data_IF_858517199662
#
_entry.id   IF_858517199662
#
_cell.length_a   1.000
_cell.length_b   1.000
_cell.length_c   1.000
_cell.angle_alpha   90.00
_cell.angle_beta   90.00
_cell.angle_gamma   90.00
#
_symmetry.space_group_name_H-M   'P 1'
#
loop_
_entity.id
_entity.type
_entity.pdbx_description
1 polymer ?
#
# COMPACT_ATOMS: atom_id res chain seq x y z
N UNK A 1 9.71 -13.96 64.66
CA UNK A 1 10.18 -14.85 63.57
C UNK A 1 8.67 -15.52 63.20
N UNK A 2 7.90 -15.61 63.47
CA UNK A 2 6.77 -15.76 62.92
C UNK A 2 5.71 -14.91 62.14
N UNK A 3 5.82 -13.98 62.77
CA UNK A 3 4.74 -12.81 62.24
C UNK A 3 5.76 -12.01 60.95
N UNK A 4 6.59 -11.65 60.90
CA UNK A 4 7.68 -11.08 59.74
C UNK A 4 7.87 -11.91 57.94
N UNK A 5 7.55 -13.32 58.30
CA UNK A 5 7.60 -14.13 56.95
C UNK A 5 5.79 -13.96 55.98
N UNK A 6 5.27 -13.71 57.08
CA UNK A 6 3.48 -13.60 56.66
C UNK A 6 3.57 -12.35 56.15
N UNK A 7 3.91 -11.70 56.50
CA UNK A 7 3.92 -10.02 56.25
C UNK A 7 4.36 -9.81 54.66
N UNK A 8 5.34 -10.41 54.58
CA UNK A 8 6.44 -10.63 53.57
C UNK A 8 5.45 -11.05 52.11
N UNK A 9 5.23 -12.65 52.21
CA UNK A 9 4.29 -13.47 51.81
C UNK A 9 3.16 -12.57 51.29
N UNK A 10 2.24 -11.60 52.25
CA UNK A 10 1.34 -10.87 51.95
C UNK A 10 1.55 -9.82 50.91
N UNK A 11 2.17 -9.40 51.04
CA UNK A 11 3.24 -8.15 50.81
C UNK A 11 3.15 -8.83 49.02
N UNK A 12 4.20 -10.02 49.00
CA UNK A 12 4.38 -10.51 47.23
C UNK A 12 2.87 -10.39 46.61
N UNK A 13 2.19 -11.14 47.76
CA UNK A 13 1.27 -11.48 46.90
C UNK A 13 0.10 -10.36 46.13
N UNK A 14 -0.01 -9.38 46.78
CA UNK A 14 -0.66 -7.80 46.83
C UNK A 14 0.17 -7.04 45.39
N UNK A 15 1.75 -7.45 45.10
CA UNK A 15 2.55 -7.21 43.95
C UNK A 15 1.97 -7.43 42.92
N UNK A 16 2.27 -8.58 43.11
CA UNK A 16 2.19 -9.69 42.37
C UNK A 16 0.16 -9.60 41.32
N UNK A 17 -1.03 -9.52 42.05
CA UNK A 17 -1.85 -8.74 41.98
C UNK A 17 -1.96 -7.90 41.34
N UNK A 18 -0.90 -6.63 41.28
CA UNK A 18 -1.15 -5.39 40.99
C UNK A 18 -0.27 -5.44 39.71
N UNK A 19 0.56 -6.58 39.89
CA UNK A 19 1.29 -6.40 38.06
C UNK A 19 0.05 -7.22 37.33
N UNK A 20 -0.56 -8.14 37.80
CA UNK A 20 -1.74 -8.91 36.79
C UNK A 20 -2.55 -7.87 36.04
N UNK A 21 -2.97 -6.91 36.54
CA UNK A 21 -4.08 -5.68 36.35
C UNK A 21 -3.00 -5.15 35.26
N UNK A 22 -1.66 -4.95 35.11
CA UNK A 22 -1.41 -4.28 34.34
C UNK A 22 -0.88 -4.24 32.96
N UNK A 23 -0.81 -5.55 32.61
CA UNK A 23 -0.81 -6.23 31.13
C UNK A 23 -2.11 -6.40 30.56
N UNK A 24 -2.82 -5.60 30.31
CA UNK A 24 -3.82 -5.53 29.28
C UNK A 24 -4.44 -4.41 29.12
N UNK A 25 -3.45 -3.73 28.68
CA UNK A 25 -3.71 -2.78 27.67
C UNK A 25 -3.70 -2.88 26.53
N UNK A 26 -4.54 -3.67 25.85
CA UNK A 26 -5.17 -3.78 24.21
C UNK A 26 -5.29 -2.61 23.45
N UNK A 27 -4.04 -2.13 22.61
CA UNK A 27 -3.49 -0.91 21.90
C UNK A 27 -4.87 -1.25 21.18
N UNK A 28 -6.55 -0.69 21.09
CA UNK A 28 -7.75 -0.74 20.19
C UNK A 28 -7.20 -0.02 19.00
N UNK A 29 -6.67 -1.02 17.88
CA UNK A 29 -6.72 -0.85 16.56
C UNK A 29 -8.10 0.51 16.22
N UNK A 30 -8.12 1.58 16.75
CA UNK A 30 -9.69 2.15 15.14
C UNK A 30 -9.77 1.62 14.88
N UNK A 31 -10.99 1.79 14.85
CA UNK A 31 -11.80 0.76 13.22
C UNK A 31 -11.76 0.92 12.11
N UNK A 32 -10.95 1.50 11.39
CA UNK A 32 -10.68 1.59 9.57
C UNK A 32 -12.14 1.67 9.58
N UNK A 33 -12.59 3.24 8.98
CA UNK A 33 -14.01 3.47 8.78
C UNK A 33 -14.69 2.71 8.06
N UNK A 34 -15.27 1.73 7.89
CA UNK A 34 -16.31 0.60 6.91
C UNK A 34 -15.64 0.96 5.66
N UNK A 35 -14.57 0.65 4.91
CA UNK A 35 -14.54 0.89 3.52
C UNK A 35 -15.54 0.43 3.09
N UNK A 36 -16.38 1.34 2.22
CA UNK A 36 -17.42 0.81 1.29
C UNK A 36 -16.77 -0.08 0.17
N UNK A 37 -16.97 -1.00 0.23
CA UNK A 37 -16.05 -2.10 -0.81
C UNK A 37 -16.68 -2.52 -1.54
N UNK A 38 -17.86 -2.41 -1.04
CA UNK A 38 -18.92 -3.34 -2.52
C UNK A 38 -19.60 -1.83 -3.24
N UNK A 39 -19.18 -0.85 -2.97
CA UNK A 39 -19.25 0.20 -4.15
C UNK A 39 -18.23 0.56 -5.28
N UNK A 40 -19.54 0.77 -6.63
CA UNK A 40 -18.72 0.71 -8.10
C UNK A 40 -17.59 1.88 -7.67
N UNK A 41 -16.38 1.52 -8.32
CA UNK A 41 -15.04 2.35 -8.25
C UNK A 41 -15.71 3.44 -8.99
N UNK A 42 -16.39 3.17 -10.16
CA UNK A 42 -16.38 4.05 -11.04
C UNK A 42 -17.43 5.02 -10.88
N UNK A 43 -17.45 6.55 -10.61
CA UNK A 43 -18.59 7.39 -10.06
C UNK A 43 -18.44 8.34 -10.80
N UNK A 44 -19.86 8.82 -11.88
CA UNK A 44 -19.78 9.87 -12.43
C UNK A 44 -19.45 11.48 -12.08
N UNK A 45 -19.28 11.50 -10.35
CA UNK A 45 -19.38 12.52 -9.35
C UNK A 45 -17.72 12.75 -9.55
N UNK A 46 -17.14 11.63 -9.61
CA UNK A 46 -15.22 11.81 -9.49
C UNK A 46 -14.88 12.39 -10.84
N UNK A 47 -15.52 11.60 -11.78
CA UNK A 47 -15.30 12.59 -13.30
C UNK A 47 -15.06 13.68 -13.49
N UNK A 48 -17.12 14.07 -12.90
CA UNK A 48 -16.86 15.65 -13.44
C UNK A 48 -15.76 16.27 -12.33
N UNK A 49 -15.53 16.03 -11.00
CA UNK A 49 -14.93 16.67 -9.60
C UNK A 49 -13.12 17.22 -11.05
N UNK A 50 -12.67 15.65 -11.11
CA UNK A 50 -11.69 15.62 -11.55
C UNK A 50 -11.01 16.44 -13.38
N UNK A 51 -12.27 16.41 -13.77
CA UNK A 51 -12.35 17.44 -15.04
C UNK A 51 -12.52 18.93 -14.84
N UNK A 52 -13.00 18.55 -13.88
CA UNK A 52 -13.67 20.54 -13.38
C UNK A 52 -12.15 20.89 -13.32
N UNK A 53 -11.08 20.38 -12.97
CA UNK A 53 -9.50 20.91 -12.70
C UNK A 53 -9.19 21.39 -14.35
N UNK A 54 -9.22 22.47 -14.75
CA UNK A 54 -8.84 23.27 -16.38
C UNK A 54 -7.13 23.09 -15.84
N UNK A 55 -6.40 22.74 -15.53
CA UNK A 55 -4.60 22.88 -14.87
C UNK A 55 -4.79 21.34 -14.83
N UNK A 56 -5.32 20.08 -14.75
CA UNK A 56 -5.13 18.89 -14.97
C UNK A 56 -4.57 18.59 -16.66
N UNK A 57 -3.47 17.93 -16.69
CA UNK A 57 -2.84 17.55 -17.58
C UNK A 57 -3.68 16.47 -18.53
N UNK A 58 -4.21 15.89 -18.09
CA UNK A 58 -5.13 14.45 -18.20
C UNK A 58 -6.75 14.34 -18.13
N UNK A 59 -7.54 13.70 -18.26
CA UNK A 59 -9.00 13.55 -18.42
C UNK A 59 -9.34 12.30 -18.15
N UNK A 60 -10.45 12.17 -16.64
CA UNK A 60 -11.12 11.32 -16.57
C UNK A 60 -11.93 10.74 -17.50
N UNK A 61 -12.34 9.84 -17.33
CA UNK A 61 -13.06 8.74 -18.06
C UNK A 61 -13.35 8.02 -17.33
N UNK A 62 -14.97 7.06 -17.69
CA UNK A 62 -15.99 5.75 -17.37
C UNK A 62 -14.77 4.44 -18.21
N UNK A 63 -13.70 4.40 -17.62
CA UNK A 63 -13.25 2.86 -18.37
C UNK A 63 -14.26 1.91 -18.66
N UNK A 64 -14.67 1.40 -19.58
CA UNK A 64 -15.49 0.22 -19.77
C UNK A 64 -14.53 -1.13 -19.08
N UNK A 65 -13.17 -0.84 -19.20
CA UNK A 65 -12.41 -2.23 -18.31
C UNK A 65 -13.22 -2.16 -16.82
N UNK A 66 -13.38 -1.19 -16.39
CA UNK A 66 -13.76 -1.00 -15.30
C UNK A 66 -15.47 -0.93 -14.88
N UNK A 67 -15.66 -1.57 -15.86
CA UNK A 67 -17.73 -0.98 -15.40
C UNK A 67 -18.28 -2.37 -14.60
N UNK A 68 -18.93 -1.76 -13.45
CA UNK A 68 -19.33 -2.78 -12.44
C UNK A 68 -18.21 -3.33 -11.94
N UNK A 69 -17.17 -2.70 -11.33
CA UNK A 69 -16.07 -3.09 -10.32
C UNK A 69 -16.45 -2.27 -9.45
N UNK A 70 -16.41 -3.63 -8.19
CA UNK A 70 -16.56 -2.82 -6.67
C UNK A 70 -14.82 -2.19 -6.30
N UNK A 71 -15.07 -1.59 -5.45
CA UNK A 71 -13.76 -1.12 -4.58
C UNK A 71 -12.68 -2.27 -4.41
N UNK A 72 -13.64 -3.36 -3.69
CA UNK A 72 -12.71 -4.40 -3.52
C UNK A 72 -11.88 -5.03 -4.38
N UNK A 73 -12.86 -5.39 -5.52
CA UNK A 73 -12.08 -6.00 -7.03
C UNK A 73 -11.21 -5.07 -7.63
N UNK A 74 -11.50 -3.90 -7.54
CA UNK A 74 -10.43 -3.10 -8.21
C UNK A 74 -9.17 -2.80 -7.46
N UNK A 75 -9.32 -3.37 -6.02
CA UNK A 75 -7.88 -3.22 -5.22
C UNK A 75 -7.26 -4.46 -5.68
N UNK A 76 -7.86 -5.64 -5.90
CA UNK A 76 -7.01 -6.94 -6.81
C UNK A 76 -6.07 -6.31 -8.16
N UNK A 77 -6.58 -5.45 -8.30
CA UNK A 77 -5.19 -5.07 -9.53
C UNK A 77 -4.18 -4.50 -9.18
N UNK A 78 -4.22 -3.88 -7.62
CA UNK A 78 -3.05 -3.00 -6.79
C UNK A 78 -2.15 -3.95 -6.45
N UNK A 79 -2.10 -5.46 -6.88
CA UNK A 79 -0.97 -6.31 -6.01
C UNK A 79 0.26 -6.22 -5.69
N UNK A 80 0.84 -4.98 -6.04
CA UNK A 80 2.14 -5.09 -5.79
C UNK A 80 2.31 -4.83 -4.09
N UNK A 81 3.15 -5.42 -3.82
CA UNK A 81 3.91 -5.04 -1.93
C UNK A 81 5.01 -4.62 -1.82
N UNK A 82 5.50 -3.61 -0.92
CA UNK A 82 6.52 -3.05 -0.80
C UNK A 82 7.79 -4.51 -0.89
N UNK A 83 8.84 -3.47 -1.27
CA UNK A 83 10.36 -4.40 -0.99
C UNK A 83 10.86 -4.77 -0.14
N UNK A 84 11.00 -6.23 0.26
CA UNK A 84 11.56 -6.35 1.54
C UNK A 84 13.22 -5.58 1.82
N UNK A 85 13.35 -5.50 2.74
CA UNK A 85 14.78 -4.63 3.41
C UNK A 85 15.93 -5.63 2.91
N UNK A 86 16.66 -5.67 2.25
CA UNK A 86 17.72 -6.60 2.02
C UNK A 86 17.68 -7.11 0.23
N UNK A 87 17.00 -6.81 -0.10
CA UNK A 87 16.74 -7.72 -1.33
C UNK A 87 17.45 -6.88 -2.72
N UNK A 88 17.68 -5.63 -2.68
CA UNK A 88 18.30 -4.67 -3.50
C UNK A 88 19.95 -4.71 -2.94
N UNK A 89 20.49 -5.24 -1.88
CA UNK A 89 21.73 -5.48 -1.55
C UNK A 89 22.88 -6.17 -2.23
N UNK A 90 22.14 -7.35 -3.34
CA UNK A 90 22.70 -7.53 -4.48
C UNK A 90 22.73 -6.93 -5.62
N UNK A 91 22.13 -5.83 -5.74
CA UNK A 91 21.57 -5.06 -7.27
C UNK A 91 22.39 -4.18 -7.49
N UNK A 92 23.56 -4.17 -8.55
CA UNK A 92 24.48 -3.35 -8.91
C UNK A 92 24.01 -2.31 -8.89
N UNK A 93 24.17 -0.98 -8.33
CA UNK A 93 23.31 0.73 -9.17
C UNK A 93 24.66 0.77 -10.18
N UNK A 94 24.48 0.97 -11.20
CA UNK A 94 25.23 1.48 -12.40
C UNK A 94 24.62 3.43 -12.51
N UNK A 95 25.90 4.08 -11.87
CA UNK A 95 25.76 6.04 -11.73
C UNK A 95 26.40 6.14 -13.38
N UNK A 96 25.63 6.96 -13.89
CA UNK A 96 26.46 7.84 -14.93
C UNK A 96 26.90 9.26 -14.42
N UNK A 97 27.50 10.00 -15.70
CA UNK A 97 28.37 11.45 -15.53
C UNK A 97 26.80 12.28 -15.66
N UNK A 98 26.79 13.29 -14.87
CA UNK A 98 25.61 14.42 -14.91
C UNK A 98 25.38 15.46 -16.24
N UNK A 99 27.27 15.23 -16.86
CA UNK A 99 27.07 15.64 -17.79
C UNK A 99 26.34 15.09 -19.38
N UNK A 100 26.61 13.77 -19.15
CA UNK A 100 25.47 12.99 -20.14
C UNK A 100 24.67 13.83 -20.43
N UNK A 101 24.11 14.10 -21.83
CA UNK A 101 23.43 14.60 -22.71
C UNK A 101 22.50 13.40 -23.08
N UNK A 102 21.39 13.62 -22.00
CA UNK A 102 20.01 13.34 -22.42
C UNK A 102 19.36 13.53 -23.38
N UNK A 103 18.48 12.68 -24.06
CA UNK A 103 17.28 13.36 -24.96
C UNK A 103 16.21 13.78 -24.69
N UNK A 104 15.75 14.88 -25.28
CA UNK A 104 14.49 15.46 -24.56
C UNK A 104 13.27 14.59 -24.77
N UNK A 105 13.44 13.53 -25.57
CA UNK A 105 11.90 12.75 -25.60
C UNK A 105 12.84 11.48 -25.86
N UNK A 106 12.15 9.81 -25.19
CA UNK A 106 12.50 9.23 -25.17
C UNK A 106 11.35 7.78 -25.15
N UNK A 107 11.40 7.13 -26.52
CA UNK A 107 10.44 6.23 -26.80
C UNK A 107 11.31 4.39 -26.80
N UNK A 108 11.62 3.83 -25.65
CA UNK A 108 11.72 2.16 -25.76
C UNK A 108 11.76 1.70 -27.22
N UNK A 109 10.10 1.57 -28.06
CA UNK A 109 9.86 0.74 -28.54
C UNK A 109 10.42 1.30 -29.91
N UNK A 110 10.80 2.81 -30.35
CA UNK A 110 11.13 3.55 -31.52
C UNK A 110 12.93 3.02 -31.44
N UNK A 111 13.62 3.11 -30.18
CA UNK A 111 14.74 2.83 -29.75
C UNK A 111 15.49 1.42 -29.96
N UNK A 112 14.17 0.28 -29.94
CA UNK A 112 14.84 -0.83 -30.07
C UNK A 112 13.01 -1.68 -31.09
N UNK A 113 13.00 -1.49 -31.78
CA UNK A 113 12.16 -1.53 -33.03
C UNK A 113 11.79 -3.55 -33.29
N UNK A 114 13.39 -3.54 -32.75
CA UNK A 114 13.42 -5.14 -33.31
C UNK A 114 13.00 -5.75 -32.24
N UNK A 115 12.67 -5.33 -30.92
CA UNK A 115 12.17 -5.67 -29.71
C UNK A 115 10.66 -6.12 -29.18
N UNK A 116 10.27 -6.91 -30.52
CA UNK A 116 8.56 -6.84 -30.18
C UNK A 116 8.01 -6.61 -28.92
N UNK A 117 8.51 -7.50 -27.62
CA UNK A 117 7.66 -7.61 -26.56
C UNK A 117 8.08 -6.22 -26.07
N UNK A 118 8.49 -5.39 -26.26
CA UNK A 118 8.86 -3.96 -25.68
C UNK A 118 7.40 -2.91 -25.98
N UNK A 119 6.53 -3.09 -27.10
CA UNK A 119 5.23 -3.15 -27.63
C UNK A 119 4.21 -3.49 -27.50
N UNK A 120 4.37 -4.92 -26.48
CA UNK A 120 3.06 -5.85 -26.16
C UNK A 120 2.68 -5.04 -24.71
N UNK A 121 1.17 -5.16 -24.91
CA UNK A 121 0.82 -4.68 -23.86
C UNK A 121 0.01 -6.17 -22.76
N UNK A 122 0.65 -6.42 -21.99
CA UNK A 122 -0.23 -8.17 -21.14
C UNK A 122 -1.13 -7.84 -20.02
N UNK A 123 -2.16 -8.47 -20.18
CA UNK A 123 -3.42 -8.66 -19.34
C UNK A 123 -3.19 -9.78 -18.80
N UNK A 124 -3.63 -9.26 -16.92
CA UNK A 124 -3.83 -10.44 -16.10
C UNK A 124 -4.97 -10.64 -15.98
N UNK A 125 -5.46 -12.17 -16.77
CA UNK A 125 -6.78 -12.52 -16.56
C UNK A 125 -7.06 -12.58 -15.35
N UNK A 126 -7.85 -11.93 -15.03
CA UNK A 126 -8.71 -12.44 -13.31
C UNK A 126 -9.39 -12.96 -13.71
N UNK A 127 -9.71 -14.95 -13.11
CA UNK A 127 -10.62 -15.73 -12.95
C UNK A 127 -12.02 -15.21 -12.24
#
# INVERSE_FOLDING_TARGET
>A
MKGEMGATIGICYLVLLLISTFQQQVIAVKPIPQLKLDKEILQESVVKLINGNAEAGWRAAMNPRFSNHTVAEFKHLLGVKPMPEGDLKSISVVTHAKSLKLPKEFDARTAWPHCSTIGNILGQLIP
#
